data_IF_795682446695
#
_entry.id   IF_795682446695
#
_cell.length_a   1.000
_cell.length_b   1.000
_cell.length_c   1.000
_cell.angle_alpha   90.00
_cell.angle_beta   90.00
_cell.angle_gamma   90.00
#
_symmetry.space_group_name_H-M   'P 1'
#
loop_
_entity.id
_entity.type
_entity.pdbx_description
1 polymer ?
#
# COMPACT_ATOMS: atom_id res chain seq x y z
N UNK A 1 -11.63 10.81 -9.41
CA UNK A 1 -11.07 9.35 -8.82
C UNK A 1 -10.62 8.94 -9.83
N UNK A 2 -10.75 8.78 -11.22
CA UNK A 2 -9.91 7.54 -12.13
C UNK A 2 -8.95 7.72 -12.18
N UNK A 3 -7.99 9.34 -12.10
CA UNK A 3 -6.58 9.37 -12.04
C UNK A 3 -5.83 8.61 -11.00
N UNK A 4 -5.88 8.55 -10.02
CA UNK A 4 -5.29 8.42 -9.10
C UNK A 4 -4.91 6.37 -8.50
N UNK A 5 -6.00 6.06 -8.88
CA UNK A 5 -6.20 4.65 -8.44
C UNK A 5 -4.72 3.95 -9.06
N UNK A 6 -4.40 4.17 -10.54
CA UNK A 6 -3.15 3.15 -10.62
C UNK A 6 -1.80 3.49 -9.81
N UNK A 7 -2.04 4.34 -9.38
CA UNK A 7 -0.80 4.35 -8.32
C UNK A 7 -0.42 3.81 -7.01
N UNK A 8 -1.93 3.60 -6.65
CA UNK A 8 -1.52 2.37 -5.17
C UNK A 8 -1.47 0.67 -6.00
N UNK A 9 -2.00 0.72 -7.06
CA UNK A 9 -1.84 -0.19 -7.83
C UNK A 9 -0.45 -0.74 -8.32
N UNK A 10 0.32 0.16 -8.43
CA UNK A 10 1.46 0.18 -9.24
C UNK A 10 2.26 0.05 -7.61
N UNK A 11 2.30 0.51 -6.59
CA UNK A 11 2.71 -0.02 -5.27
C UNK A 11 2.80 -1.44 -5.40
N UNK A 12 2.11 -2.35 -5.47
CA UNK A 12 1.62 -3.28 -5.52
C UNK A 12 2.78 -4.12 -5.64
N UNK A 13 3.37 -3.86 -7.36
CA UNK A 13 3.96 -4.57 -7.88
C UNK A 13 5.54 -4.18 -7.63
N UNK A 14 5.69 -2.72 -7.46
CA UNK A 14 6.85 -2.66 -7.25
C UNK A 14 7.90 -3.34 -6.41
N UNK A 15 7.25 -3.88 -5.22
CA UNK A 15 7.48 -4.87 -4.15
C UNK A 15 7.66 -5.83 -4.78
N UNK A 16 7.11 -6.67 -5.84
CA UNK A 16 7.31 -7.52 -6.25
C UNK A 16 8.23 -7.80 -7.22
N UNK A 17 9.33 -6.57 -7.83
CA UNK A 17 10.53 -6.81 -8.81
C UNK A 17 11.26 -6.81 -7.24
N UNK A 18 11.20 -6.05 -6.17
CA UNK A 18 12.51 -6.37 -5.20
C UNK A 18 12.73 -7.75 -4.93
N UNK A 19 11.59 -8.93 -4.96
CA UNK A 19 11.52 -10.44 -4.54
C UNK A 19 12.16 -11.12 -5.81
N UNK A 20 12.10 -10.32 -7.26
CA UNK A 20 12.52 -11.38 -8.06
C UNK A 20 13.84 -11.34 -8.53
N UNK A 21 14.07 -10.05 -7.53
CA UNK A 21 15.84 -9.77 -7.93
C UNK A 21 17.35 -10.52 -7.16
N UNK A 22 16.54 -12.14 -6.82
CA UNK A 22 17.34 -13.01 -6.01
C UNK A 22 18.09 -13.95 -7.33
N UNK A 23 19.09 -13.29 -7.76
CA UNK A 23 19.47 -13.68 -8.81
C UNK A 23 20.65 -15.25 -8.29
N UNK A 24 20.17 -16.09 -8.63
CA UNK A 24 20.88 -17.32 -8.09
C UNK A 24 21.94 -17.32 -9.57
N UNK A 25 23.18 -16.73 -9.14
CA UNK A 25 24.20 -16.59 -9.99
C UNK A 25 24.90 -17.91 -9.77
N UNK A 26 25.59 -18.56 -10.85
CA UNK A 26 26.13 -19.94 -11.14
C UNK A 26 27.59 -19.98 -10.13
N UNK A 27 27.82 -19.62 -9.33
CA UNK A 27 29.33 -19.20 -8.26
C UNK A 27 29.08 -19.91 -6.97
N UNK A 28 27.63 -20.03 -6.48
CA UNK A 28 27.64 -20.41 -5.10
C UNK A 28 27.78 -19.56 -3.95
N UNK A 29 27.65 -17.95 -4.03
CA UNK A 29 28.08 -16.77 -3.24
C UNK A 29 26.56 -16.12 -2.89
N UNK A 30 26.04 -16.56 -1.98
CA UNK A 30 24.59 -15.85 -1.90
C UNK A 30 25.11 -14.22 -1.71
N UNK A 31 24.72 -13.16 -2.68
CA UNK A 31 25.34 -12.11 -2.35
C UNK A 31 23.70 -11.37 -2.12
N UNK A 32 22.96 -11.33 -0.71
CA UNK A 32 21.95 -10.41 -0.60
C UNK A 32 21.84 -9.47 -0.75
N UNK A 33 22.07 -8.60 -1.48
CA UNK A 33 22.60 -6.99 -1.63
C UNK A 33 21.35 -6.57 -0.33
N UNK A 34 22.09 -5.62 0.71
CA UNK A 34 21.73 -5.01 1.40
C UNK A 34 21.14 -3.75 0.94
N UNK A 35 19.70 -3.74 1.20
CA UNK A 35 18.59 -3.12 0.73
C UNK A 35 18.33 -1.74 1.56
N UNK A 36 18.32 -0.56 1.67
CA UNK A 36 18.43 0.20 2.88
C UNK A 36 18.61 0.32 3.93
N UNK A 37 20.31 0.71 4.44
CA UNK A 37 20.20 1.36 5.46
C UNK A 37 19.32 2.87 5.93
N UNK A 38 18.61 2.37 6.61
CA UNK A 38 17.55 3.83 6.82
C UNK A 38 18.80 4.23 8.01
N UNK A 39 19.43 5.43 7.36
CA UNK A 39 20.44 5.97 8.68
C UNK A 39 19.75 6.33 10.03
N UNK A 40 20.45 5.49 10.68
CA UNK A 40 20.54 5.57 12.46
C UNK A 40 21.97 4.48 12.78
N UNK A 41 22.32 5.52 13.20
CA UNK A 41 24.25 4.68 13.42
C UNK A 41 23.84 4.14 15.00
N UNK A 42 23.45 2.81 14.99
CA UNK A 42 23.48 2.30 16.36
C UNK A 42 24.76 1.13 16.28
N UNK A 43 26.09 0.98 16.55
CA UNK A 43 26.87 0.72 17.28
C UNK A 43 26.35 -0.36 17.90
N UNK A 44 26.22 -1.33 17.64
CA UNK A 44 26.06 -2.68 18.29
C UNK A 44 25.36 -3.99 17.94
N UNK A 45 25.29 -3.78 16.19
CA UNK A 45 24.46 -5.12 15.73
C UNK A 45 26.09 -5.85 14.60
N UNK A 46 27.23 -5.87 15.35
CA UNK A 46 28.13 -6.46 14.76
C UNK A 46 28.27 -8.17 15.14
N UNK A 47 27.44 -7.82 16.27
CA UNK A 47 28.08 -9.39 17.10
C UNK A 47 27.07 -10.52 17.22
N UNK A 48 25.99 -10.87 16.30
CA UNK A 48 25.80 -11.88 16.14
C UNK A 48 25.84 -12.95 15.07
N UNK A 49 26.37 -12.71 13.82
CA UNK A 49 26.99 -13.34 12.44
C UNK A 49 28.33 -13.69 12.38
N UNK A 50 29.07 -14.32 13.63
CA UNK A 50 30.16 -14.99 13.55
C UNK A 50 30.18 -16.63 13.59
N UNK A 51 29.76 -17.13 12.46
CA UNK A 51 29.94 -18.31 13.04
C UNK A 51 30.15 -18.76 11.21
N UNK A 52 31.70 -19.41 10.62
CA UNK A 52 31.46 -19.67 9.25
C UNK A 52 30.12 -20.75 8.76
N UNK A 53 30.20 -20.55 7.82
CA UNK A 53 29.69 -21.85 7.28
C UNK A 53 30.20 -22.70 6.12
N UNK A 54 30.01 -24.00 6.55
CA UNK A 54 30.73 -24.62 5.99
C UNK A 54 30.29 -25.32 4.50
N UNK A 55 31.64 -25.12 3.38
CA UNK A 55 31.81 -25.07 1.77
C UNK A 55 31.20 -26.64 2.25
N UNK A 56 29.98 -27.25 1.48
CA UNK A 56 30.18 -28.65 1.09
C UNK A 56 30.37 -28.41 -0.77
N UNK A 57 31.29 -29.99 -0.69
CA UNK A 57 31.73 -29.68 -2.13
C UNK A 57 30.61 -30.28 -3.17
N UNK A 58 30.75 -30.08 -4.69
CA UNK A 58 29.48 -30.46 -4.94
C UNK A 58 29.97 -31.74 -6.26
N UNK A 59 28.89 -32.36 -5.84
CA UNK A 59 28.90 -33.70 -6.53
C UNK A 59 28.48 -33.93 -7.71
N UNK A 60 28.63 -34.72 -8.70
CA UNK A 60 28.22 -34.66 -9.98
C UNK A 60 26.57 -34.94 -10.53
N UNK A 61 26.26 -34.84 -11.79
CA UNK A 61 24.96 -35.47 -11.90
C UNK A 61 23.83 -36.84 -11.79
N UNK A 62 23.71 -37.09 -10.63
CA UNK A 62 22.38 -38.31 -10.91
C UNK A 62 21.32 -38.05 -9.80
N UNK A 63 20.49 -38.08 -10.63
CA UNK A 63 18.63 -37.43 -9.85
C UNK A 63 18.68 -38.86 -8.84
N UNK A 64 18.46 -37.71 -7.74
CA UNK A 64 18.90 -38.59 -6.21
C UNK A 64 18.25 -37.34 -5.43
N UNK A 65 17.27 -37.80 -4.78
CA UNK A 65 15.94 -36.76 -3.74
C UNK A 65 16.91 -36.05 -2.55
N UNK A 66 16.93 -35.06 -2.73
CA UNK A 66 17.74 -33.88 -1.73
C UNK A 66 16.95 -34.33 -0.11
N UNK A 67 18.01 -34.36 0.24
CA UNK A 67 16.77 -34.56 1.77
C UNK A 67 17.70 -33.53 2.49
N UNK A 68 17.10 -32.28 2.96
CA UNK A 68 17.57 -31.61 3.46
C UNK A 68 17.63 -31.98 5.37
N UNK A 69 18.77 -32.61 5.68
CA UNK A 69 18.59 -32.97 7.17
C UNK A 69 18.98 -31.55 7.79
N UNK A 70 18.84 -30.55 8.36
CA UNK A 70 19.40 -29.51 9.21
C UNK A 70 19.89 -30.27 10.49
N UNK A 71 20.47 -30.27 11.00
CA UNK A 71 21.04 -30.73 11.90
C UNK A 71 21.18 -29.69 13.08
N UNK A 72 19.99 -29.27 13.35
CA UNK A 72 19.76 -28.56 15.07
C UNK A 72 18.74 -29.47 15.84
N UNK A 73 19.18 -29.87 16.77
CA UNK A 73 18.49 -30.63 18.27
C UNK A 73 17.12 -30.72 17.94
N UNK A 74 16.87 -32.61 17.64
CA UNK A 74 15.91 -33.03 17.87
C UNK A 74 14.20 -32.67 17.70
N UNK A 75 14.32 -32.04 16.80
CA UNK A 75 12.56 -32.48 16.47
C UNK A 75 12.48 -32.39 14.95
N UNK A 76 11.96 -33.33 14.52
CA UNK A 76 11.25 -33.24 13.03
C UNK A 76 10.38 -32.16 12.66
N UNK A 77 10.59 -31.42 11.87
CA UNK A 77 9.94 -30.48 11.31
C UNK A 77 9.27 -31.41 10.01
N UNK A 78 7.73 -31.34 10.74
CA UNK A 78 6.86 -31.86 9.20
C UNK A 78 6.43 -31.09 8.16
N UNK A 79 7.33 -31.01 6.77
CA UNK A 79 7.01 -30.03 6.20
C UNK A 79 5.79 -30.39 5.42
N UNK A 80 4.37 -29.93 5.39
CA UNK A 80 3.48 -30.84 4.60
C UNK A 80 3.51 -30.29 3.55
N UNK A 81 3.65 -31.20 2.15
CA UNK A 81 4.70 -31.16 0.66
C UNK A 81 2.88 -31.40 0.26
N UNK A 82 2.03 -30.22 0.03
CA UNK A 82 0.75 -30.59 -1.27
C UNK A 82 1.36 -29.90 -2.14
N UNK A 83 2.18 -30.11 -3.04
CA UNK A 83 2.52 -29.47 -4.46
C UNK A 83 2.47 -31.10 -5.43
N UNK A 84 1.41 -30.32 -6.32
CA UNK A 84 1.09 -31.18 -7.60
C UNK A 84 2.23 -29.83 -8.21
N UNK A 85 3.39 -30.40 -8.41
CA UNK A 85 4.38 -29.36 -9.31
C UNK A 85 4.20 -29.04 -10.57
N UNK A 86 3.66 -28.59 -10.97
CA UNK A 86 3.38 -28.50 -12.63
C UNK A 86 5.28 -27.71 -12.62
N UNK A 87 6.12 -28.71 -13.22
CA UNK A 87 7.70 -28.56 -13.66
C UNK A 87 7.44 -27.80 -15.16
N UNK A 88 7.53 -26.09 -14.34
CA UNK A 88 8.03 -25.17 -14.83
C UNK A 88 9.36 -25.05 -15.75
N UNK A 89 9.79 -25.27 -16.23
CA UNK A 89 11.42 -25.36 -16.52
C UNK A 89 11.18 -24.28 -16.84
N UNK A 90 12.31 -23.29 -15.76
CA UNK A 90 12.99 -22.52 -16.31
C UNK A 90 13.99 -22.38 -17.37
N UNK A 91 14.12 -22.28 -18.40
CA UNK A 91 15.11 -22.24 -19.21
C UNK A 91 15.84 -20.79 -19.06
N UNK A 92 16.81 -20.82 -18.85
CA UNK A 92 17.20 -19.31 -19.02
C UNK A 92 17.82 -19.60 -20.35
N UNK A 93 16.94 -18.96 -21.13
CA UNK A 93 17.42 -17.87 -22.36
C UNK A 93 18.33 -16.32 -21.84
N UNK A 94 19.75 -17.01 -22.36
CA UNK A 94 20.06 -15.31 -21.93
C UNK A 94 20.31 -14.83 -23.01
N UNK A 95 18.85 -14.13 -23.85
CA UNK A 95 18.74 -13.41 -24.84
C UNK A 95 18.51 -12.17 -24.55
N UNK A 96 19.40 -11.03 -24.49
CA UNK A 96 19.41 -9.82 -24.27
C UNK A 96 18.45 -8.64 -25.30
N UNK A 97 17.04 -9.08 -25.35
CA UNK A 97 16.00 -8.64 -25.99
C UNK A 97 15.17 -8.15 -24.46
N UNK A 98 15.46 -7.19 -24.40
CA UNK A 98 14.32 -6.33 -23.51
C UNK A 98 12.69 -7.01 -23.06
N UNK A 99 12.47 -7.69 -22.30
CA UNK A 99 11.22 -8.24 -22.32
C UNK A 99 10.58 -7.91 -21.13
N UNK A 100 9.70 -6.93 -21.57
CA UNK A 100 8.93 -6.02 -20.87
C UNK A 100 7.58 -7.15 -20.77
N UNK A 101 7.24 -7.23 -19.12
CA UNK A 101 6.59 -8.45 -18.48
C UNK A 101 5.07 -7.49 -18.14
N UNK A 102 4.08 -8.17 -18.59
CA UNK A 102 2.34 -7.56 -18.00
C UNK A 102 2.43 -8.61 -16.17
N UNK A 103 1.98 -6.94 -15.55
CA UNK A 103 1.47 -7.54 -14.23
C UNK A 103 0.14 -6.84 -13.92
N UNK A 104 -0.03 -7.35 -12.93
CA UNK A 104 -1.69 -6.67 -12.29
C UNK A 104 -1.55 -6.20 -10.68
N UNK A 105 -1.48 -5.03 -10.49
CA UNK A 105 -2.03 -5.41 -9.57
C UNK A 105 -3.16 -4.96 -8.55
N UNK A 106 -3.66 -5.37 -7.38
CA UNK A 106 -5.32 -5.02 -6.58
C UNK A 106 -5.01 -4.33 -5.66
N UNK A 107 -5.93 -3.39 -5.56
CA UNK A 107 -6.02 -2.64 -4.50
C UNK A 107 -7.63 -2.64 -4.19
N UNK A 108 -7.76 -2.18 -2.65
CA UNK A 108 -8.96 -1.93 -2.09
C UNK A 108 -8.72 -1.15 -0.98
N UNK A 109 -9.47 0.34 -0.98
CA UNK A 109 -8.84 1.35 -0.25
C UNK A 109 -9.66 1.24 0.82
N UNK A 110 -9.84 2.15 2.19
CA UNK A 110 -9.98 2.49 3.18
C UNK A 110 -11.67 3.14 3.13
N UNK A 111 -12.02 3.58 1.77
CA UNK A 111 -13.22 3.97 1.49
C UNK A 111 -13.99 2.46 1.25
N UNK A 112 -13.78 1.18 1.60
CA UNK A 112 -13.98 -0.04 1.01
C UNK A 112 -15.59 0.04 0.11
N UNK A 113 -15.48 0.78 -1.33
CA UNK A 113 -16.11 0.69 -1.98
C UNK A 113 -15.74 -0.30 -3.06
N UNK A 114 -14.75 -1.05 -3.24
CA UNK A 114 -14.54 -2.21 -4.16
C UNK A 114 -13.42 -2.52 -4.24
N UNK A 115 -12.71 -3.28 -4.73
CA UNK A 115 -11.63 -3.54 -5.78
C UNK A 115 -11.44 -2.98 -6.93
N UNK A 116 -9.77 -2.38 -7.14
CA UNK A 116 -9.67 -1.58 -8.28
C UNK A 116 -8.24 -2.95 -8.88
N UNK A 117 -8.19 -3.02 -9.99
CA UNK A 117 -7.24 -4.20 -11.03
C UNK A 117 -6.80 -3.05 -12.07
N UNK A 118 -5.47 -2.95 -12.08
CA UNK A 118 -4.30 -3.07 -13.09
C UNK A 118 -4.00 -3.54 -13.60
N UNK A 119 -4.24 -3.73 -14.72
CA UNK A 119 -2.65 -4.26 -15.56
C UNK A 119 -1.72 -3.00 -15.80
N UNK A 120 -0.44 -3.19 -15.95
CA UNK A 120 0.75 -2.31 -15.80
C UNK A 120 1.64 -3.08 -17.07
N UNK A 121 2.61 -2.64 -17.21
CA UNK A 121 3.73 -3.11 -18.04
C UNK A 121 5.08 -2.39 -17.56
N UNK A 122 5.96 -3.40 -17.43
CA UNK A 122 7.37 -3.27 -16.79
C UNK A 122 8.20 -3.61 -17.59
N UNK A 123 10.02 -3.01 -17.31
CA UNK A 123 10.79 -3.90 -18.04
C UNK A 123 11.97 -3.43 -16.94
N UNK A 124 12.84 -4.81 -17.14
CA UNK A 124 13.56 -4.96 -15.49
C UNK A 124 13.56 -4.05 -14.55
N UNK A 125 11.95 -3.84 -13.89
CA UNK A 125 12.33 -2.88 -12.81
C UNK A 125 11.37 -1.83 -12.97
N UNK A 126 11.81 -1.27 -14.54
CA UNK A 126 11.46 -0.24 -14.79
C UNK A 126 9.66 -0.27 -15.41
N UNK A 127 9.06 0.89 -14.53
CA UNK A 127 7.45 1.14 -15.01
C UNK A 127 7.71 1.66 -16.55
N UNK A 128 6.63 0.82 -17.59
CA UNK A 128 6.56 1.44 -18.74
C UNK A 128 4.95 2.52 -18.77
N UNK A 129 4.42 1.66 -18.33
CA UNK A 129 2.99 2.53 -17.88
C UNK A 129 1.60 1.83 -17.39
N UNK A 130 0.51 2.10 -17.40
CA UNK A 130 -0.56 1.40 -16.66
C UNK A 130 -0.69 0.83 -18.64
N UNK A 131 -1.83 -0.37 -18.37
CA UNK A 131 -2.68 -0.75 -20.05
C UNK A 131 -4.06 -0.56 -19.65
N UNK A 132 -4.70 -0.99 -18.66
CA UNK A 132 -5.94 -1.32 -18.56
C UNK A 132 -6.59 -1.28 -17.35
N UNK A 133 -7.33 -0.97 -16.65
CA UNK A 133 -8.11 -1.01 -15.49
C UNK A 133 -9.46 -1.31 -15.28
N UNK A 134 -9.68 -2.40 -13.98
CA UNK A 134 -11.26 -3.19 -13.97
C UNK A 134 -11.35 -2.76 -12.29
N UNK A 135 -12.76 -2.37 -12.15
CA UNK A 135 -13.15 -2.34 -10.76
C UNK A 135 -14.30 -3.17 -11.06
N UNK A 136 -14.80 -3.59 -9.21
CA UNK A 136 -15.95 -4.18 -9.11
C UNK A 136 -16.34 -3.90 -7.86
N UNK A 137 -17.65 -2.92 -7.73
CA UNK A 137 -18.00 -2.49 -6.03
C UNK A 137 -17.87 -4.20 -5.25
N UNK A 138 -18.01 -3.50 -4.24
CA UNK A 138 -18.51 -4.01 -3.13
C UNK A 138 -20.11 -4.28 -2.67
N UNK A 139 -20.87 -5.07 -2.82
CA UNK A 139 -22.06 -5.48 -2.28
C UNK A 139 -22.15 -4.63 -0.74
N UNK A 140 -23.28 -4.23 -0.16
CA UNK A 140 -23.40 -3.20 0.77
C UNK A 140 -23.21 -4.07 1.96
N UNK A 141 -23.55 -5.99 2.22
CA UNK A 141 -23.75 -6.80 2.98
C UNK A 141 -21.99 -7.08 3.56
N UNK A 142 -21.08 -7.00 2.20
CA UNK A 142 -19.51 -6.94 2.25
C UNK A 142 -18.94 -5.79 2.94
N UNK A 143 -19.59 -4.83 2.79
CA UNK A 143 -19.00 -3.26 2.97
C UNK A 143 -19.35 -3.34 4.65
N UNK A 144 -20.66 -3.72 5.15
CA UNK A 144 -20.75 -3.75 6.23
C UNK A 144 -20.22 -4.62 6.90
N UNK A 145 -19.86 -5.93 6.92
CA UNK A 145 -19.07 -6.78 7.77
C UNK A 145 -17.59 -6.79 7.63
N UNK A 146 -17.21 -5.95 6.67
CA UNK A 146 -15.64 -5.51 7.19
C UNK A 146 -15.56 -4.14 7.62
N UNK A 147 -16.66 -3.53 7.63
CA UNK A 147 -16.73 -2.14 9.13
C UNK A 147 -16.35 -2.82 9.92
N UNK A 148 -17.48 -3.87 10.71
CA UNK A 148 -17.73 -4.13 11.77
C UNK A 148 -16.20 -5.28 11.91
N UNK A 149 -15.29 -5.72 11.20
CA UNK A 149 -13.86 -6.52 11.64
C UNK A 149 -12.97 -4.99 12.06
N UNK A 150 -13.80 -3.45 11.77
CA UNK A 150 -12.72 -2.53 12.46
C UNK A 150 -12.77 -2.35 13.63
N UNK A 151 -13.67 -2.72 14.18
CA UNK A 151 -13.75 -3.14 15.89
C UNK A 151 -13.92 -4.18 16.41
N UNK A 152 -13.44 -4.44 17.78
CA UNK A 152 -13.08 -5.57 18.21
C UNK A 152 -14.85 -6.01 18.42
N UNK A 153 -15.35 -7.40 17.95
CA UNK A 153 -16.46 -7.80 18.25
C UNK A 153 -16.38 -9.80 18.25
N UNK A 154 -17.65 -10.78 18.43
CA UNK A 154 -17.63 -11.86 18.15
C UNK A 154 -17.19 -12.16 17.43
N UNK A 155 -16.14 -13.21 17.47
CA UNK A 155 -16.14 -14.51 16.15
C UNK A 155 -15.13 -13.88 15.31
N UNK A 156 -14.29 -13.20 15.47
CA UNK A 156 -13.59 -12.11 14.54
C UNK A 156 -12.33 -12.93 13.66
N UNK A 157 -11.82 -14.06 14.60
CA UNK A 157 -10.99 -14.64 13.62
C UNK A 157 -11.66 -15.71 12.73
N UNK A 158 -12.78 -16.54 12.88
CA UNK A 158 -13.38 -17.18 11.64
C UNK A 158 -14.49 -15.64 11.00
N UNK A 159 -14.70 -14.81 10.72
CA UNK A 159 -15.54 -13.86 10.40
C UNK A 159 -14.17 -13.86 9.30
N UNK A 160 -13.36 -12.94 9.58
CA UNK A 160 -12.01 -12.74 8.85
C UNK A 160 -11.91 -13.71 7.89
N UNK A 161 -11.87 -14.80 7.94
CA UNK A 161 -11.60 -15.76 7.07
C UNK A 161 -12.50 -16.56 6.02
N UNK A 162 -13.67 -15.83 6.56
CA UNK A 162 -14.86 -16.07 5.88
C UNK A 162 -14.85 -14.94 4.42
N UNK A 163 -14.77 -13.50 5.33
CA UNK A 163 -14.55 -12.00 4.31
C UNK A 163 -13.12 -12.26 3.49
N UNK A 164 -12.02 -12.84 3.96
CA UNK A 164 -10.80 -13.09 3.66
C UNK A 164 -10.96 -13.90 2.03
N UNK A 165 -11.93 -14.83 1.97
CA UNK A 165 -11.90 -16.00 1.01
C UNK A 165 -13.82 -15.06 0.01
N UNK A 166 -14.17 -14.52 0.90
CA UNK A 166 -15.59 -13.31 -0.25
C UNK A 166 -14.70 -12.54 -1.19
N UNK A 167 -13.60 -11.46 -0.44
CA UNK A 167 -12.51 -10.50 -1.17
C UNK A 167 -11.67 -11.52 -2.22
N UNK A 168 -11.48 -12.56 -1.95
CA UNK A 168 -10.43 -13.10 -2.97
C UNK A 168 -11.09 -13.94 -4.29
N UNK A 169 -12.34 -13.91 -3.92
CA UNK A 169 -13.38 -14.17 -5.14
C UNK A 169 -13.48 -13.26 -5.94
N UNK A 170 -13.66 -12.05 -5.31
CA UNK A 170 -14.25 -11.04 -5.83
C UNK A 170 -13.01 -10.28 -6.79
N UNK A 171 -12.09 -10.15 -6.10
CA UNK A 171 -10.43 -9.91 -6.58
C UNK A 171 -10.09 -11.01 -7.28
N UNK A 172 -10.65 -12.46 -7.92
CA UNK A 172 -10.20 -12.91 -8.99
C UNK A 172 -11.52 -12.64 -10.13
N UNK A 173 -12.50 -12.31 -10.05
CA UNK A 173 -13.61 -11.99 -10.80
C UNK A 173 -12.84 -10.61 -11.49
N UNK A 174 -12.34 -9.60 -10.71
CA UNK A 174 -11.85 -8.26 -11.07
C UNK A 174 -10.64 -8.60 -11.84
N UNK A 175 -9.73 -9.80 -12.08
CA UNK A 175 -8.94 -10.09 -12.85
C UNK A 175 -9.30 -10.27 -13.75
N UNK A 176 -10.30 -11.09 -14.05
CA UNK A 176 -10.50 -12.36 -15.22
C UNK A 176 -11.38 -11.47 -16.00
N UNK A 177 -12.02 -10.11 -15.33
CA UNK A 177 -12.72 -9.32 -16.25
C UNK A 177 -11.75 -8.31 -17.03
N UNK A 178 -10.56 -7.82 -16.65
CA UNK A 178 -9.32 -7.24 -16.74
C UNK A 178 -8.60 -8.45 -18.25
N UNK A 179 -8.63 -9.47 -17.86
CA UNK A 179 -8.05 -9.82 -18.59
C UNK A 179 -8.57 -10.37 -20.21
N UNK A 180 -10.26 -10.81 -20.08
CA UNK A 180 -11.11 -10.65 -20.80
C UNK A 180 -11.06 -9.64 -21.64
N UNK A 181 -11.49 -8.12 -21.47
CA UNK A 181 -11.40 -7.03 -21.81
C UNK A 181 -9.83 -6.51 -22.09
N UNK A 182 -9.47 -7.55 -22.19
CA UNK A 182 -7.79 -7.21 -23.18
C UNK A 182 -7.41 -8.17 -23.92
N UNK A 183 -7.64 -9.46 -23.79
CA UNK A 183 -7.55 -10.78 -24.42
C UNK A 183 -6.48 -11.34 -24.49
N UNK A 184 -6.15 -11.71 -23.16
CA UNK A 184 -5.26 -11.73 -22.63
C UNK A 184 -5.59 -13.21 -21.57
N UNK A 185 -4.78 -14.17 -21.52
CA UNK A 185 -4.62 -15.07 -20.70
C UNK A 185 -3.68 -15.44 -19.47
N UNK A 186 -4.55 -15.98 -18.17
CA UNK A 186 -3.24 -15.84 -17.12
C UNK A 186 -1.64 -16.09 -17.08
N UNK A 187 -1.46 -16.92 -18.95
CA UNK A 187 -0.39 -17.31 -18.54
C UNK A 187 0.76 -16.05 -19.26
N UNK A 188 -0.36 -14.87 -19.87
CA UNK A 188 0.32 -13.67 -20.10
C UNK A 188 1.08 -12.43 -19.33
N UNK A 189 0.54 -12.98 -18.04
CA UNK A 189 0.53 -12.13 -16.82
C UNK A 189 1.95 -13.25 -15.35
N UNK A 190 2.95 -12.01 -15.46
CA UNK A 190 4.03 -12.41 -14.33
C UNK A 190 3.69 -12.59 -13.03
N UNK A 191 3.04 -12.06 -12.86
CA UNK A 191 2.13 -12.08 -11.41
C UNK A 191 1.29 -10.89 -11.01
N UNK A 192 0.34 -11.49 -9.76
CA UNK A 192 -0.70 -10.20 -9.42
C UNK A 192 0.29 -10.15 -7.65
N UNK A 193 -0.08 -8.69 -7.56
CA UNK A 193 0.03 -7.88 -6.26
C UNK A 193 -1.14 -7.86 -5.71
N UNK A 194 -1.17 -8.47 -4.41
CA UNK A 194 -2.41 -8.11 -3.80
C UNK A 194 -2.33 -7.70 -2.96
N UNK A 195 -2.98 -6.04 -2.14
CA UNK A 195 -2.73 -5.41 -1.31
C UNK A 195 -3.85 -6.16 0.07
N UNK A 196 -4.63 -6.85 -0.27
CA UNK A 196 -6.19 -7.32 0.18
C UNK A 196 -6.34 -5.60 0.93
N UNK A 197 -7.87 -5.95 2.22
CA UNK A 197 -8.71 -4.78 2.49
C UNK A 197 -8.56 -4.85 3.76
N UNK A 198 -7.76 -4.15 4.39
CA UNK A 198 -7.18 -3.25 5.64
C UNK A 198 -8.65 -3.09 6.36
N UNK A 199 -8.09 -3.64 7.92
CA UNK A 199 -9.31 -3.86 8.82
C UNK A 199 -8.69 -3.80 9.84
N UNK A 200 -7.32 -3.88 9.80
CA UNK A 200 -6.57 -3.46 11.39
C UNK A 200 -5.32 -2.71 11.20
N UNK A 201 -4.99 -1.53 11.82
CA UNK A 201 -3.36 -1.17 11.21
C UNK A 201 -3.03 -0.19 13.06
N UNK A 202 -1.65 -1.14 13.74
CA UNK A 202 -1.81 -1.22 14.65
C UNK A 202 -0.45 -0.97 14.98
N UNK A 203 0.83 -0.26 14.21
CA UNK A 203 2.11 -0.34 14.59
C UNK A 203 2.87 0.04 15.18
N UNK A 204 1.81 0.72 16.29
CA UNK A 204 2.64 0.68 17.53
C UNK A 204 2.75 -0.86 18.43
N UNK A 205 1.94 -1.99 17.69
CA UNK A 205 1.89 -3.25 17.93
C UNK A 205 2.99 -4.10 17.43
N UNK A 206 2.79 -3.54 16.53
CA UNK A 206 4.15 -4.17 14.61
C UNK A 206 3.34 -4.92 14.18
N UNK A 207 1.96 -4.72 13.97
CA UNK A 207 0.94 -5.56 13.22
C UNK A 207 0.17 -4.60 12.58
N UNK A 208 -0.31 -5.42 11.11
CA UNK A 208 -1.27 -4.48 10.39
C UNK A 208 -1.96 -5.89 9.70
N UNK A 209 -3.72 -6.09 9.27
CA UNK A 209 -3.81 -6.81 8.79
C UNK A 209 -5.05 -6.19 7.24
N UNK A 210 -4.60 -6.78 6.46
CA UNK A 210 -5.33 -7.05 5.24
C UNK A 210 -5.74 -8.30 4.95
N UNK A 211 -6.83 -8.18 4.72
CA UNK A 211 -7.69 -9.51 4.22
C UNK A 211 -7.55 -9.01 3.10
N UNK A 212 -6.77 -10.91 2.69
CA UNK A 212 -7.09 -11.77 1.90
C UNK A 212 -6.90 -13.15 1.62
N UNK A 213 -7.02 -13.99 1.04
CA UNK A 213 -6.89 -15.37 0.86
C UNK A 213 -6.36 -15.53 -0.34
N UNK A 214 -4.54 -15.31 -0.15
CA UNK A 214 -3.53 -15.30 -1.31
C UNK A 214 -3.58 -16.69 -1.96
N UNK A 215 -3.59 -17.79 -1.56
CA UNK A 215 -3.58 -18.92 -1.98
C UNK A 215 -5.15 -19.18 -2.64
N UNK A 216 -5.87 -18.74 -2.43
CA UNK A 216 -7.30 -19.00 -3.29
C UNK A 216 -7.42 -18.10 -4.32
N UNK A 217 -6.67 -16.92 -4.11
CA UNK A 217 -6.72 -15.85 -5.29
C UNK A 217 -5.78 -16.79 -6.05
N UNK A 218 -4.22 -17.21 -6.04
CA UNK A 218 -3.63 -17.69 -6.63
C UNK A 218 -4.04 -19.09 -7.67
N UNK A 219 -5.17 -19.88 -6.93
CA UNK A 219 -5.87 -21.19 -7.33
C UNK A 219 -6.80 -20.59 -8.59
N UNK A 220 -8.09 -19.76 -7.98
CA UNK A 220 -8.73 -19.07 -9.01
C UNK A 220 -8.35 -18.32 -9.91
N UNK A 221 -7.14 -18.28 -10.23
CA UNK A 221 -6.54 -17.08 -11.22
C UNK A 221 -5.72 -18.17 -12.22
N UNK A 222 -4.95 -18.61 -11.38
CA UNK A 222 -3.96 -19.61 -12.19
C UNK A 222 -2.47 -18.62 -12.38
N UNK A 223 -2.29 -17.51 -11.18
CA UNK A 223 -1.44 -16.58 -11.47
C UNK A 223 -1.03 -16.55 -10.27
N UNK A 224 0.63 -16.60 -10.26
CA UNK A 224 1.34 -16.09 -9.34
C UNK A 224 1.15 -14.89 -8.53
N UNK A 225 0.60 -15.10 -7.07
CA UNK A 225 0.20 -14.13 -6.42
C UNK A 225 1.02 -13.74 -5.29
N UNK A 226 1.22 -12.14 -4.84
CA UNK A 226 1.98 -11.86 -4.16
C UNK A 226 1.49 -10.91 -3.13
N UNK A 227 1.52 -10.69 -1.61
CA UNK A 227 0.79 -9.65 -0.81
C UNK A 227 0.93 -9.50 0.29
N UNK A 228 0.16 -8.98 1.63
CA UNK A 228 1.11 -9.10 2.77
C UNK A 228 2.26 -8.14 2.93
N UNK A 229 2.29 -6.86 1.93
CA UNK A 229 2.83 -5.70 1.89
C UNK A 229 3.62 -5.09 3.37
N UNK A 230 2.43 -4.59 3.98
CA UNK A 230 2.91 -4.65 5.33
C UNK A 230 3.58 -4.29 6.40
N UNK A 231 3.40 -6.01 6.75
CA UNK A 231 3.66 -7.03 7.56
C UNK A 231 5.12 -6.66 7.21
N UNK A 232 5.95 -7.07 6.18
CA UNK A 232 7.14 -6.35 5.44
C UNK A 232 7.63 -5.62 6.10
N UNK A 233 7.17 -4.29 5.19
CA UNK A 233 7.83 -3.17 6.28
C UNK A 233 7.86 -2.64 7.81
N UNK A 234 6.91 -3.37 8.59
CA UNK A 234 6.55 -3.40 9.98
C UNK A 234 7.99 -3.97 10.43
N UNK A 235 8.21 -5.35 9.95
CA UNK A 235 9.62 -6.21 10.50
C UNK A 235 10.45 -5.52 10.24
N UNK A 236 10.62 -4.80 9.52
CA UNK A 236 12.10 -3.85 8.64
C UNK A 236 12.08 -2.57 9.94
N UNK A 237 11.27 -2.25 10.80
CA UNK A 237 10.97 -1.10 11.91
C UNK A 237 10.30 -0.20 11.29
N UNK A 238 9.65 -0.38 10.04
CA UNK A 238 8.06 1.03 9.32
C UNK A 238 7.28 0.65 10.14
N UNK A 239 6.35 1.88 9.87
CA UNK A 239 5.22 2.07 10.36
C UNK A 239 3.94 1.32 9.42
N UNK A 240 4.86 0.62 8.43
CA UNK A 240 3.66 -0.65 7.38
C UNK A 240 2.90 0.66 6.46
N UNK A 241 2.95 2.01 6.51
CA UNK A 241 1.78 3.12 5.83
C UNK A 241 2.57 3.93 6.15
N UNK A 242 2.59 5.26 5.06
CA UNK A 242 2.46 4.57 3.39
C UNK A 242 3.62 4.12 3.08
N UNK A 243 3.15 2.77 2.36
CA UNK A 243 4.04 2.15 1.75
C UNK A 243 4.36 2.92 -0.19
N UNK A 244 3.90 3.88 -0.39
CA UNK A 244 3.42 4.20 -1.46
C UNK A 244 4.91 5.14 -1.80
N UNK A 245 5.70 5.87 -1.21
CA UNK A 245 6.75 6.81 -1.13
C UNK A 245 7.49 5.95 -2.45
N UNK A 246 8.23 4.64 -2.31
CA UNK A 246 8.79 4.01 -3.24
C UNK A 246 8.63 4.26 -4.18
N UNK A 247 7.31 4.12 -4.69
CA UNK A 247 6.83 4.02 -6.02
C UNK A 247 6.51 5.50 -6.61
N UNK A 248 6.27 6.62 -5.71
CA UNK A 248 6.48 8.03 -6.21
C UNK A 248 7.72 8.20 -6.60
N UNK A 249 8.93 7.57 -5.70
CA UNK A 249 10.10 7.94 -6.54
C UNK A 249 10.55 7.39 -7.39
N UNK A 250 10.20 6.02 -8.09
CA UNK A 250 10.08 5.36 -9.52
C UNK A 250 10.19 5.91 -10.25
N UNK A 251 8.82 6.94 -10.37
CA UNK A 251 7.69 7.51 -11.58
C UNK A 251 8.13 9.06 -11.16
N UNK A 252 7.96 10.14 -10.20
CA UNK A 252 8.34 11.32 -10.08
C UNK A 252 9.38 12.06 -9.79
N UNK A 253 10.39 11.12 -8.99
CA UNK A 253 11.64 11.70 -8.71
C UNK A 253 12.46 12.36 -9.89
N UNK A 254 13.17 13.48 -9.43
CA UNK A 254 14.23 14.46 -10.67
C UNK A 254 15.60 14.07 -10.17
N UNK A 255 16.48 14.27 -10.53
CA UNK A 255 17.72 14.43 -10.35
C UNK A 255 18.21 15.82 -9.87
N UNK A 256 17.51 17.07 -10.07
CA UNK A 256 17.82 18.18 -9.62
C UNK A 256 16.91 19.29 -8.91
N UNK A 257 15.88 18.36 -8.40
CA UNK A 257 15.00 19.33 -7.63
C UNK A 257 14.22 18.26 -6.50
N UNK A 258 14.01 18.76 -5.53
CA UNK A 258 13.25 17.89 -4.53
C UNK A 258 11.60 17.97 -5.24
N UNK A 259 10.37 16.86 -4.94
CA UNK A 259 9.46 17.21 -5.52
C UNK A 259 8.34 16.11 -4.29
N UNK A 260 7.22 17.08 -4.13
CA UNK A 260 6.19 16.60 -2.80
C UNK A 260 4.99 15.71 -4.00
N UNK A 261 4.41 15.04 -4.01
CA UNK A 261 3.53 14.51 -4.10
C UNK A 261 2.42 14.37 -2.86
N UNK A 262 1.22 15.36 -2.61
CA UNK A 262 0.44 15.29 -2.15
C UNK A 262 -0.89 14.07 -2.51
N UNK A 263 -1.54 13.41 -1.28
CA UNK A 263 -2.52 12.35 -1.84
C UNK A 263 -3.46 12.94 -0.99
N UNK A 264 -5.33 13.27 -1.52
CA UNK A 264 -5.70 13.60 -0.54
C UNK A 264 -7.15 12.84 -0.51
N UNK A 265 -6.82 11.46 -0.05
CA UNK A 265 -8.31 10.84 0.20
C UNK A 265 -8.52 10.85 1.60
N UNK A 266 -9.53 10.10 2.01
CA UNK A 266 -10.16 10.90 3.46
C UNK A 266 -9.23 10.92 4.34
N UNK A 267 -7.89 10.72 5.02
CA UNK A 267 -6.48 11.04 5.38
C UNK A 267 -5.54 11.96 4.15
N UNK A 268 -5.45 12.93 4.49
CA UNK A 268 -3.99 13.43 3.21
C UNK A 268 -2.59 12.92 3.74
N UNK A 269 -2.00 12.36 2.58
CA UNK A 269 -0.65 12.57 2.87
C UNK A 269 0.40 12.76 2.00
N UNK A 270 1.62 12.91 2.32
CA UNK A 270 2.73 13.57 0.83
C UNK A 270 3.48 12.11 1.43
N UNK A 271 4.01 12.16 -0.18
CA UNK A 271 5.61 11.88 -0.36
C UNK A 271 6.60 12.89 -0.59
N UNK A 272 7.96 12.62 -0.09
CA UNK A 272 8.74 13.79 -0.58
C UNK A 272 9.96 13.12 -0.95
N UNK A 273 10.23 13.68 -2.80
CA UNK A 273 11.37 12.73 -3.26
C UNK A 273 12.17 13.73 -3.32
N UNK A 274 13.39 14.14 -2.51
CA UNK A 274 14.66 14.73 -2.84
C UNK A 274 15.47 13.73 -4.03
N UNK A 275 16.43 14.61 -4.44
CA UNK A 275 17.35 14.58 -5.36
C UNK A 275 18.18 12.75 -5.02
N UNK A 276 18.98 13.62 -3.47
CA UNK A 276 20.30 12.53 -3.36
C UNK A 276 19.71 11.99 -2.16
N UNK A 277 18.44 11.76 -1.72
CA UNK A 277 18.12 10.98 -0.69
C UNK A 277 16.65 10.37 -0.91
N UNK A 278 16.77 8.82 0.31
CA UNK A 278 15.75 8.37 -0.35
C UNK A 278 14.15 9.06 0.15
N UNK A 279 13.19 8.76 -1.00
CA UNK A 279 11.71 9.21 -0.57
C UNK A 279 11.25 8.60 1.05
N UNK A 280 10.64 10.03 1.45
CA UNK A 280 9.76 9.04 2.53
C UNK A 280 8.29 10.26 2.51
N UNK A 281 7.71 9.48 3.40
CA UNK A 281 5.89 10.21 3.10
C UNK A 281 5.56 10.61 4.73
N UNK A 282 4.32 10.77 5.13
CA UNK A 282 4.02 10.67 6.21
C UNK A 282 2.39 11.31 5.81
N UNK A 283 1.29 10.88 6.89
CA UNK A 283 0.11 11.68 6.92
C UNK A 283 0.14 13.35 7.55
N UNK A 284 -0.25 13.88 6.52
CA UNK A 284 -0.47 15.31 6.73
C UNK A 284 -1.92 16.09 7.81
N UNK A 285 -2.86 15.22 7.74
CA UNK A 285 -3.99 15.50 8.58
C UNK A 285 -5.42 14.64 8.25
N UNK A 286 -6.59 15.40 8.27
CA UNK A 286 -7.55 15.41 7.12
C UNK A 286 -7.56 15.59 5.80
N UNK A 287 -8.04 14.56 4.82
CA UNK A 287 -8.23 14.66 3.78
C UNK A 287 -9.66 15.29 3.69
N UNK A 288 -10.34 14.34 2.67
CA UNK A 288 -11.85 14.72 2.62
C UNK A 288 -12.84 13.64 3.75
N UNK A 289 -12.66 13.60 4.61
CA UNK A 289 -13.31 12.39 5.47
C UNK A 289 -13.96 13.64 5.99
N UNK A 290 -13.66 14.91 6.62
CA UNK A 290 -14.63 15.33 7.09
C UNK A 290 -15.29 16.04 6.57
N UNK A 291 -15.11 16.84 5.52
CA UNK A 291 -16.00 17.27 4.07
C UNK A 291 -17.14 16.35 4.22
N UNK A 292 -16.81 15.45 3.93
CA UNK A 292 -17.36 14.10 3.40
C UNK A 292 -18.57 13.98 4.21
N UNK A 293 -18.43 13.91 5.83
CA UNK A 293 -19.13 13.19 6.96
C UNK A 293 -20.09 14.50 7.20
N UNK A 294 -19.55 16.00 6.69
CA UNK A 294 -20.22 16.41 6.79
C UNK A 294 -21.29 17.02 5.50
N UNK A 295 -21.06 16.99 4.84
CA UNK A 295 -21.88 16.93 3.80
C UNK A 295 -22.82 15.76 3.59
N UNK A 296 -22.27 14.85 4.13
CA UNK A 296 -23.54 13.69 4.12
C UNK A 296 -24.54 14.12 5.30
N UNK A 297 -23.88 14.73 6.64
CA UNK A 297 -24.67 14.96 7.76
C UNK A 297 -25.80 16.05 7.46
N UNK A 298 -25.45 17.30 6.55
CA UNK A 298 -26.23 18.06 6.35
C UNK A 298 -27.03 18.26 5.01
N UNK A 299 -26.30 17.43 3.76
CA UNK A 299 -27.00 17.38 2.36
C UNK A 299 -27.36 16.61 2.37
N UNK A 300 -27.22 15.16 2.83
CA UNK A 300 -27.51 13.68 2.59
C UNK A 300 -27.00 13.13 1.41
N UNK A 301 -25.67 13.63 0.85
CA UNK A 301 -25.17 13.88 -0.24
C UNK A 301 -23.45 13.13 0.17
N UNK A 302 -23.27 11.63 0.00
CA UNK A 302 -22.02 11.33 -0.02
C UNK A 302 -20.79 11.84 -0.41
N UNK A 303 -20.63 13.20 -0.78
CA UNK A 303 -19.52 13.80 -1.02
C UNK A 303 -20.09 15.75 -1.52
N UNK A 304 -18.93 16.53 -1.65
CA UNK A 304 -19.38 18.03 -2.13
C UNK A 304 -18.78 17.71 -3.47
N UNK A 305 -19.37 17.68 -4.90
CA UNK A 305 -19.32 17.02 -5.85
C UNK A 305 -18.79 18.64 -6.62
N UNK A 306 -17.47 18.93 -6.96
CA UNK A 306 -16.55 20.17 -7.40
C UNK A 306 -16.76 21.26 -6.33
N UNK A 307 -16.83 20.26 -5.36
CA UNK A 307 -16.66 22.09 -4.49
C UNK A 307 -18.01 22.67 -4.44
N UNK A 308 -18.88 22.68 -4.47
CA UNK A 308 -19.80 23.69 -5.66
C UNK A 308 -20.48 23.88 -4.02
N UNK A 309 -20.80 23.28 -2.82
CA UNK A 309 -21.53 23.84 -1.46
C UNK A 309 -20.32 24.20 -0.78
N UNK A 310 -19.32 23.91 -1.26
CA UNK A 310 -18.18 25.31 -0.08
C UNK A 310 -17.64 26.05 -0.99
N UNK A 311 -17.87 26.15 -2.51
CA UNK A 311 -17.73 27.42 -2.68
C UNK A 311 -18.76 28.79 -2.87
N UNK A 312 -20.21 28.19 -2.28
CA UNK A 312 -21.16 28.99 -1.47
C UNK A 312 -20.81 29.97 0.16
N UNK A 313 -19.52 29.21 0.57
CA UNK A 313 -19.41 29.46 1.66
C UNK A 313 -18.44 30.67 1.96
N UNK A 314 -17.54 30.79 3.22
CA UNK A 314 -16.59 31.89 3.79
C UNK A 314 -15.99 30.87 4.65
N UNK A 315 -14.31 31.22 4.82
CA UNK A 315 -13.26 30.44 5.67
C UNK A 315 -14.02 31.27 7.08
N UNK A 316 -14.09 30.83 7.87
CA UNK A 316 -14.18 31.44 9.80
C UNK A 316 -13.21 30.98 10.07
N UNK A 317 -12.32 32.33 10.61
CA UNK A 317 -11.29 32.32 10.99
C UNK A 317 -10.61 31.58 12.48
N UNK A 318 -11.52 31.62 13.28
CA UNK A 318 -11.46 31.16 14.71
C UNK A 318 -12.05 30.08 14.43
N UNK A 319 -12.92 29.12 13.84
CA UNK A 319 -12.75 27.71 13.61
C UNK A 319 -11.86 27.14 13.35
N UNK A 320 -11.38 27.72 11.75
CA UNK A 320 -10.36 27.08 11.28
C UNK A 320 -8.73 27.35 12.23
N UNK A 321 -8.57 28.67 13.00
CA UNK A 321 -7.66 28.44 14.49
C UNK A 321 -7.86 27.01 15.32
N UNK A 322 -9.12 27.03 15.85
CA UNK A 322 -9.47 25.56 16.61
C UNK A 322 -9.52 24.50 16.12
N UNK A 323 -9.68 24.10 14.88
CA UNK A 323 -9.35 22.88 13.84
C UNK A 323 -8.00 22.83 14.02
N UNK A 324 -6.82 23.50 14.01
CA UNK A 324 -5.49 23.70 13.52
C UNK A 324 -4.86 23.06 15.39
N UNK A 325 -5.39 24.13 16.32
CA UNK A 325 -5.12 23.47 17.31
C UNK A 325 -4.92 22.23 17.99
N UNK A 326 -5.11 21.41 17.38
CA UNK A 326 -4.33 19.92 18.27
C UNK A 326 -2.98 19.34 17.58
N UNK A 327 -2.65 18.78 19.15
CA UNK A 327 -1.24 18.06 18.79
C UNK A 327 -1.05 17.00 18.19
N UNK A 328 -1.94 16.78 17.43
CA UNK A 328 -1.05 15.76 16.42
C UNK A 328 -0.38 16.81 15.01
N UNK A 329 -0.89 18.13 15.02
CA UNK A 329 0.01 19.23 14.00
C UNK A 329 1.35 19.36 14.52
N UNK A 330 1.92 19.49 15.82
CA UNK A 330 3.19 19.61 15.98
C UNK A 330 4.30 18.32 16.38
N UNK A 331 3.26 17.58 16.26
CA UNK A 331 3.94 15.85 16.03
C UNK A 331 5.31 15.85 15.17
N UNK A 332 6.32 15.43 16.03
CA UNK A 332 7.42 15.27 14.99
C UNK A 332 6.78 14.09 13.71
N UNK A 333 7.93 14.20 12.76
CA UNK A 333 7.84 13.35 11.50
C UNK A 333 8.41 12.31 11.40
N UNK A 334 8.28 11.35 10.97
CA UNK A 334 7.30 10.82 10.19
C UNK A 334 6.26 10.56 11.18
N UNK A 335 4.61 10.81 10.98
CA UNK A 335 3.79 10.61 11.60
C UNK A 335 2.29 10.26 10.60
N UNK A 336 1.35 9.50 11.67
CA UNK A 336 0.50 8.56 10.77
C UNK A 336 -1.12 9.04 11.98
N UNK A 337 -2.22 9.30 11.27
CA UNK A 337 -3.25 9.38 11.55
C UNK A 337 -4.30 8.29 11.24
N UNK A 338 -5.68 8.59 11.59
CA UNK A 338 -7.26 7.30 11.09
C UNK A 338 -8.36 8.40 11.12
N UNK A 339 -9.28 7.55 10.34
CA UNK A 339 -10.50 8.08 10.91
C UNK A 339 -11.00 8.31 12.19
N UNK A 340 -10.38 7.62 13.20
CA UNK A 340 -10.64 8.04 14.57
C UNK A 340 -10.54 9.19 15.38
N UNK A 341 -9.37 10.02 14.61
CA UNK A 341 -9.10 11.09 15.43
C UNK A 341 -9.82 12.51 14.68
N UNK A 342 -10.18 11.93 13.27
CA UNK A 342 -10.92 13.43 12.58
C UNK A 342 -11.90 13.05 12.45
N UNK A 343 -12.81 12.65 13.21
CA UNK A 343 -14.51 12.65 12.66
C UNK A 343 -15.08 13.77 13.17
N UNK A 344 -16.51 13.20 12.74
CA UNK A 344 -17.53 14.26 13.08
C UNK A 344 -17.64 14.97 14.63
N UNK A 345 -17.47 13.72 15.57
CA UNK A 345 -17.08 14.73 16.67
C UNK A 345 -16.07 15.84 16.99
N UNK A 346 -14.81 15.00 16.46
CA UNK A 346 -13.51 16.31 16.40
C UNK A 346 -14.19 17.45 16.02
N UNK A 347 -15.20 18.10 15.01
CA UNK A 347 -15.95 19.02 14.46
C UNK A 347 -16.71 19.36 15.43
N UNK A 348 -17.53 18.64 15.66
CA UNK A 348 -18.60 18.94 16.63
C UNK A 348 -18.09 19.47 17.74
N UNK A 349 -17.07 19.70 18.32
CA UNK A 349 -16.53 20.12 19.91
C UNK A 349 -15.87 21.64 19.60
N UNK A 350 -15.56 21.81 18.24
CA UNK A 350 -15.19 22.94 17.67
C UNK A 350 -15.94 23.81 16.87
N UNK A 351 -17.56 23.65 16.47
CA UNK A 351 -18.68 24.69 16.32
C UNK A 351 -19.01 25.18 17.91
N UNK A 352 -19.55 26.39 17.45
CA UNK A 352 -20.12 26.93 18.44
C UNK A 352 -21.45 27.04 18.24
N UNK A 353 -22.48 26.51 17.14
CA UNK A 353 -23.15 26.57 17.32
C UNK A 353 -23.97 27.88 16.40
N UNK A 354 -24.68 27.42 15.60
CA UNK A 354 -25.30 27.83 14.32
C UNK A 354 -24.72 28.87 13.19
N UNK A 355 -23.20 28.18 12.91
CA UNK A 355 -23.13 28.59 11.93
C UNK A 355 -23.27 28.33 10.77
N UNK A 356 -23.35 28.70 9.60
CA UNK A 356 -23.96 28.92 8.29
C UNK A 356 -22.88 27.29 7.48
N UNK A 357 -23.74 26.07 7.26
CA UNK A 357 -22.96 25.15 6.98
C UNK A 357 -22.27 24.95 5.87
N UNK A 358 -22.32 26.01 4.52
CA UNK A 358 -21.56 26.42 3.63
C UNK A 358 -20.48 26.92 4.13
N UNK A 359 -20.28 27.81 5.23
CA UNK A 359 -18.92 28.30 5.47
C UNK A 359 -18.03 26.87 6.69
N UNK A 360 -18.82 26.49 7.22
CA UNK A 360 -18.50 25.17 7.88
C UNK A 360 -17.39 24.62 6.96
N UNK A 361 -18.26 23.91 5.71
CA UNK A 361 -17.38 23.04 4.87
C UNK A 361 -16.46 23.73 3.94
N UNK A 362 -16.58 25.48 3.67
CA UNK A 362 -15.51 25.79 2.97
C UNK A 362 -14.51 26.11 3.97
N UNK A 363 -14.45 25.93 5.77
CA UNK A 363 -13.48 26.23 7.05
C UNK A 363 -12.53 24.80 6.48
N UNK A 364 -13.50 23.38 6.36
CA UNK A 364 -12.92 22.25 6.33
C UNK A 364 -11.71 22.31 5.07
N UNK A 365 -12.32 22.41 4.10
CA UNK A 365 -11.28 22.81 2.85
C UNK A 365 -10.28 23.32 3.25
N UNK A 366 -10.37 24.62 3.92
CA UNK A 366 -9.37 25.14 3.82
C UNK A 366 -8.78 24.47 5.21
N UNK A 367 -8.89 24.00 6.14
CA UNK A 367 -8.04 23.21 7.10
C UNK A 367 -7.55 22.16 6.06
N UNK A 368 -8.13 21.45 5.34
CA UNK A 368 -7.14 20.12 4.61
C UNK A 368 -6.01 20.99 4.14
N UNK A 369 -6.35 22.24 3.55
CA UNK A 369 -5.08 22.61 2.17
C UNK A 369 -4.23 23.45 3.19
N UNK A 370 -4.56 23.61 4.72
CA UNK A 370 -3.40 24.91 5.52
C UNK A 370 -2.48 23.29 6.31
N UNK A 371 -2.80 22.41 6.86
CA UNK A 371 -2.65 21.15 7.30
C UNK A 371 -1.00 20.85 6.08
N UNK A 372 -1.95 20.50 4.73
CA UNK A 372 -0.59 19.73 4.07
C UNK A 372 0.36 20.94 3.29
N UNK A 373 -0.18 22.02 3.21
CA UNK A 373 0.85 23.14 3.10
C UNK A 373 1.87 23.62 4.27
N UNK A 374 1.45 23.57 5.29
CA UNK A 374 2.42 23.32 6.95
C UNK A 374 3.37 22.31 6.63
N UNK A 375 2.72 20.91 6.69
CA UNK A 375 3.63 19.83 6.34
C UNK A 375 4.76 19.70 4.92
N UNK A 376 4.08 20.28 3.68
CA UNK A 376 5.11 20.39 2.84
C UNK A 376 5.86 21.45 3.68
N UNK A 377 5.79 22.85 3.91
CA UNK A 377 6.77 23.78 3.71
C UNK A 377 7.78 23.16 5.16
N UNK A 378 7.28 22.45 6.28
CA UNK A 378 8.10 21.51 7.31
C UNK A 378 8.89 20.62 6.88
N UNK A 379 8.81 19.98 5.63
CA UNK A 379 9.45 18.87 5.11
C UNK A 379 10.40 18.70 4.20
N UNK A 380 10.05 19.85 3.72
CA UNK A 380 10.48 20.10 1.72
C UNK A 380 10.58 21.51 1.80
N UNK A 381 11.70 22.46 2.52
CA UNK A 381 11.17 23.92 2.55
C UNK A 381 11.74 24.40 0.84
N UNK A 382 12.43 23.44 0.24
CA UNK A 382 13.33 23.89 -0.83
C UNK A 382 12.20 22.68 -2.27
N UNK A 383 11.31 22.76 -1.93
CA UNK A 383 10.05 21.81 -2.98
C UNK A 383 9.86 22.85 -4.17
N UNK A 384 10.12 22.60 -5.07
CA UNK A 384 9.36 23.66 -6.45
C UNK A 384 8.35 23.29 -7.00
N UNK A 385 8.21 21.67 -6.77
CA UNK A 385 6.73 20.89 -7.52
C UNK A 385 6.08 20.13 -6.18
N UNK A 386 4.76 20.80 -6.58
CA UNK A 386 3.79 20.11 -5.77
C UNK A 386 3.15 19.01 -6.79
N UNK A 387 3.01 18.18 -6.96
CA UNK A 387 1.71 17.06 -7.35
C UNK A 387 0.88 16.76 -6.63
N UNK A 388 -0.49 16.88 -7.02
CA UNK A 388 -1.96 16.28 -6.43
C UNK A 388 -2.69 15.20 -6.82
N UNK A 389 -2.97 14.52 -6.03
CA UNK A 389 -3.98 13.32 -6.34
C UNK A 389 -4.71 12.73 -5.23
N UNK A 390 -5.49 11.91 -5.66
CA UNK A 390 -6.47 11.31 -4.66
C UNK A 390 -7.95 11.48 -5.43
#
# INVERSE_FOLDING_TARGET
MQNCMPFFVGQCILHMDLMSAIHIGAGGIFKVPVLYDYGRPSENLISVFRRPFLCLPILPQAAKRVTIRAVLNRQPIIIFQTASIMTHTFTSQTDSASSSQLYIGIMSGTSMDGADAVLIRMDGGRWLGAEAHSFLPYSGRLKSELLALQDSGGDELHRSRILAQQLSRLYADTVEQLLERQGLRPSDIAAVGCHGQTVRHAPEHGYSIQLADLPLLAELTGIFTVGDFRSRDLAAGGQGAPLVPAFHQALFAAPDETRVLLNIGGIANISVLPPDAPAFGFDTGPGNMLMDAWTQKIWQKPYDEDGRLAAQGKVLPSLLENLLCHDYFSRPQPKSTGRELFALPYLADRLSGGENPHDVLRTLTAFTAETAAAEIRRAAPECRRVYVCG
#
